data_IF_513516869017
#
_entry.id   IF_513516869017
#
_cell.length_a   1.000
_cell.length_b   1.000
_cell.length_c   1.000
_cell.angle_alpha   90.00
_cell.angle_beta   90.00
_cell.angle_gamma   90.00
#
_symmetry.space_group_name_H-M   'P 1'
#
loop_
_entity.id
_entity.type
_entity.pdbx_description
1 polymer ?
#
# COMPACT_ATOMS: atom_id res chain seq x y z
N UNK A 1 12.06 -42.21 27.00
CA UNK A 1 10.91 -43.29 25.57
C UNK A 1 9.66 -42.00 25.73
N UNK A 2 9.61 -41.53 24.39
CA UNK A 2 9.64 -41.86 23.25
C UNK A 2 8.82 -40.48 22.15
N UNK A 3 9.06 -39.34 21.69
CA UNK A 3 8.80 -38.51 20.59
C UNK A 3 9.47 -37.14 20.44
N UNK A 4 10.63 -37.92 19.69
CA UNK A 4 11.51 -36.89 19.03
C UNK A 4 10.69 -35.62 18.05
N UNK A 5 10.09 -35.05 18.55
CA UNK A 5 10.36 -33.59 17.20
C UNK A 5 11.48 -33.90 15.98
N UNK A 6 10.65 -34.52 15.34
CA UNK A 6 11.54 -34.28 13.82
C UNK A 6 11.25 -32.75 13.49
N UNK A 7 12.53 -31.76 14.07
CA UNK A 7 12.49 -30.64 13.86
C UNK A 7 12.22 -30.61 12.14
N UNK A 8 10.73 -30.64 11.57
CA UNK A 8 10.50 -30.44 9.87
C UNK A 8 11.38 -29.08 9.52
N UNK A 9 12.19 -29.45 8.11
CA UNK A 9 13.22 -28.58 7.64
C UNK A 9 12.13 -27.49 7.43
N UNK A 10 12.88 -26.35 7.38
CA UNK A 10 12.01 -24.87 7.54
C UNK A 10 11.75 -24.71 5.77
N UNK A 11 10.65 -24.49 5.51
CA UNK A 11 10.19 -24.71 4.29
C UNK A 11 10.60 -22.85 3.23
N UNK A 12 10.62 -23.56 2.22
CA UNK A 12 11.44 -22.40 1.48
C UNK A 12 10.24 -21.58 1.29
N UNK A 13 9.08 -21.24 0.86
CA UNK A 13 8.10 -20.61 1.24
C UNK A 13 7.05 -20.57 2.34
N UNK A 14 7.24 -19.12 3.14
CA UNK A 14 6.55 -18.79 4.21
C UNK A 14 4.72 -17.97 3.36
N UNK A 15 3.98 -18.50 3.55
CA UNK A 15 2.81 -17.56 2.92
C UNK A 15 1.83 -16.80 3.88
N UNK A 16 1.46 -15.55 4.14
CA UNK A 16 0.55 -15.32 4.78
C UNK A 16 -0.63 -14.88 4.28
N UNK A 17 -1.65 -15.20 4.44
CA UNK A 17 -2.66 -15.23 3.68
C UNK A 17 -4.19 -14.59 4.97
N UNK A 18 -5.30 -14.02 4.70
CA UNK A 18 -5.91 -13.52 5.21
C UNK A 18 -6.88 -12.05 4.60
N UNK A 19 -7.75 -12.11 5.08
CA UNK A 19 -8.94 -10.96 4.39
C UNK A 19 -8.31 -9.17 4.66
N UNK A 20 -9.38 -8.40 3.67
CA UNK A 20 -8.45 -7.19 3.38
C UNK A 20 -8.69 -6.41 4.92
N UNK A 21 -7.69 -5.18 5.18
CA UNK A 21 -7.37 -4.72 6.47
C UNK A 21 -6.96 -5.53 8.03
N UNK A 22 -7.03 -6.85 7.48
CA UNK A 22 -6.04 -7.66 8.88
C UNK A 22 -4.61 -7.68 9.10
N UNK A 23 -4.34 -6.69 8.48
CA UNK A 23 -2.71 -5.92 8.99
C UNK A 23 -1.53 -6.92 8.35
N UNK A 24 -2.23 -7.69 7.34
CA UNK A 24 -0.59 -9.00 6.34
C UNK A 24 0.61 -7.57 5.56
N UNK A 25 -0.24 -6.31 5.42
CA UNK A 25 1.02 -5.50 4.68
C UNK A 25 2.03 -4.91 5.67
N UNK A 26 1.22 -4.86 7.24
CA UNK A 26 1.96 -3.96 7.91
C UNK A 26 2.92 -5.33 8.50
N UNK A 27 2.53 -6.77 8.94
CA UNK A 27 3.26 -7.52 9.06
C UNK A 27 4.21 -7.76 8.12
N UNK A 28 4.15 -8.12 6.79
CA UNK A 28 5.30 -8.14 5.79
C UNK A 28 6.07 -6.95 5.73
N UNK A 29 5.84 -5.45 6.45
CA UNK A 29 6.45 -4.85 6.38
C UNK A 29 7.43 -4.61 7.43
N UNK A 30 7.06 -5.05 8.65
CA UNK A 30 7.87 -5.57 10.21
C UNK A 30 8.24 -6.81 9.71
N UNK A 31 8.22 -7.48 9.11
CA UNK A 31 9.38 -8.58 8.98
C UNK A 31 10.43 -7.93 7.86
N UNK A 32 10.17 -7.08 6.73
CA UNK A 32 11.17 -6.89 5.75
C UNK A 32 11.99 -5.69 7.09
N UNK A 33 11.41 -5.08 7.58
CA UNK A 33 12.17 -3.98 8.30
C UNK A 33 13.47 -4.82 9.63
N UNK A 34 12.38 -6.07 9.95
CA UNK A 34 13.09 -6.61 10.86
C UNK A 34 14.28 -7.46 10.61
N UNK A 35 14.20 -7.94 9.15
CA UNK A 35 14.97 -8.89 8.62
C UNK A 35 16.17 -7.52 8.03
N UNK A 36 15.98 -6.79 7.53
CA UNK A 36 16.90 -5.62 6.91
C UNK A 36 17.80 -5.28 8.42
N UNK A 37 17.26 -5.39 9.45
CA UNK A 37 18.18 -4.81 10.36
C UNK A 37 18.98 -6.09 11.18
N UNK A 38 18.74 -7.12 10.58
CA UNK A 38 19.19 -8.53 11.09
C UNK A 38 20.17 -8.83 9.78
N UNK A 39 20.58 -7.70 9.19
CA UNK A 39 20.98 -8.30 7.55
C UNK A 39 20.77 -9.38 6.99
N UNK A 40 19.47 -10.10 7.08
CA UNK A 40 18.65 -11.03 6.18
C UNK A 40 17.99 -10.38 5.48
N UNK A 41 17.60 -9.23 5.41
CA UNK A 41 16.73 -8.99 3.73
C UNK A 41 17.34 -9.10 2.16
N UNK A 42 17.74 -10.15 1.97
CA UNK A 42 17.97 -10.15 0.43
C UNK A 42 17.49 -9.23 -0.67
N UNK A 43 16.00 -9.43 -1.02
CA UNK A 43 14.74 -8.27 -1.01
C UNK A 43 13.66 -7.79 -1.00
N UNK A 44 13.47 -7.20 -1.60
CA UNK A 44 11.23 -6.96 -0.88
C UNK A 44 10.87 -6.44 -2.29
N UNK A 45 9.84 -6.90 -2.46
CA UNK A 45 8.46 -6.14 -3.69
C UNK A 45 7.58 -6.11 -2.77
N UNK A 46 6.69 -4.58 -3.29
CA UNK A 46 5.21 -4.37 -2.36
C UNK A 46 4.62 -4.40 -3.50
N UNK A 47 3.47 -4.92 -4.18
CA UNK A 47 2.53 -4.39 -4.84
C UNK A 47 1.36 -3.64 -4.27
N UNK A 48 0.75 -2.61 -4.97
CA UNK A 48 0.17 -2.02 -5.01
C UNK A 48 -0.61 -1.30 -6.09
N UNK A 49 -1.77 -2.12 -6.30
CA UNK A 49 -3.00 -1.20 -7.09
C UNK A 49 -3.37 0.09 -7.27
N UNK A 50 -3.25 0.76 -6.06
CA UNK A 50 -3.13 2.19 -5.53
C UNK A 50 -2.07 3.00 -5.79
N UNK A 51 -1.11 2.39 -6.30
CA UNK A 51 0.51 3.29 -6.53
C UNK A 51 -0.02 3.57 -7.92
N UNK A 52 0.49 5.30 -7.55
CA UNK A 52 1.00 5.99 -8.77
C UNK A 52 2.18 5.70 -9.75
N UNK A 53 2.66 4.71 -9.53
CA UNK A 53 3.99 4.11 -9.89
C UNK A 53 4.04 3.00 -10.34
N UNK A 54 4.06 2.70 -11.82
CA UNK A 54 4.13 1.33 -12.31
C UNK A 54 4.70 0.16 -11.78
N UNK A 55 6.45 0.71 -11.00
CA UNK A 55 7.24 -0.53 -10.70
C UNK A 55 6.18 -0.98 -9.62
N UNK A 56 5.66 -0.57 -8.99
CA UNK A 56 4.16 -1.40 -7.90
C UNK A 56 3.19 -1.90 -8.27
N UNK A 57 2.65 -1.85 -9.66
CA UNK A 57 1.51 -2.15 -10.00
C UNK A 57 1.51 -3.34 -10.95
N UNK A 58 2.78 -3.23 -12.18
CA UNK A 58 2.70 -4.22 -13.03
C UNK A 58 3.83 -5.60 -12.38
N UNK A 59 3.74 -6.63 -13.06
CA UNK A 59 4.66 -7.83 -12.64
C UNK A 59 6.18 -7.62 -13.33
N UNK A 60 5.90 -6.47 -14.39
CA UNK A 60 7.33 -6.89 -14.93
C UNK A 60 8.25 -6.29 -14.26
N UNK A 61 8.53 -5.57 -13.11
CA UNK A 61 9.53 -4.95 -12.10
C UNK A 61 9.54 -6.02 -11.11
N UNK A 62 9.07 -7.02 -11.44
CA UNK A 62 9.36 -8.02 -10.10
C UNK A 62 10.74 -8.51 -10.13
N UNK A 63 11.12 -9.23 -11.14
CA UNK A 63 12.56 -9.73 -11.15
C UNK A 63 13.64 -8.94 -11.69
N UNK A 64 13.54 -7.55 -11.90
CA UNK A 64 14.30 -6.52 -12.17
C UNK A 64 14.85 -5.79 -10.81
N UNK A 65 13.23 -5.85 -10.10
CA UNK A 65 13.80 -4.92 -8.90
C UNK A 65 14.67 -5.91 -7.83
N UNK A 66 14.04 -7.59 -7.93
CA UNK A 66 14.69 -7.96 -6.81
C UNK A 66 16.23 -8.31 -7.01
N UNK A 67 16.76 -8.26 -8.67
CA UNK A 67 17.92 -8.80 -9.30
C UNK A 67 18.32 -7.66 -8.59
N UNK A 68 18.16 -6.53 -8.81
CA UNK A 68 18.84 -5.07 -8.53
C UNK A 68 19.12 -4.85 -7.05
N UNK A 69 18.01 -5.41 -6.27
CA UNK A 69 18.40 -5.57 -4.60
C UNK A 69 19.41 -6.20 -3.88
N UNK A 70 19.79 -7.55 -5.06
CA UNK A 70 20.65 -8.54 -4.50
C UNK A 70 22.05 -7.66 -5.26
N UNK A 71 21.66 -6.97 -6.32
CA UNK A 71 23.19 -6.19 -6.41
C UNK A 71 23.86 -5.56 -5.58
N UNK A 72 22.94 -4.74 -4.83
CA UNK A 72 23.17 -3.63 -3.39
C UNK A 72 23.82 -4.31 -2.43
N UNK A 73 23.75 -5.90 -2.09
CA UNK A 73 24.53 -5.92 -1.04
C UNK A 73 25.70 -6.47 -1.36
N UNK A 74 27.04 -5.51 -0.35
CA UNK A 74 28.29 -5.82 -0.61
C UNK A 74 28.77 -7.74 -0.41
N UNK A 75 28.10 -8.22 0.01
CA UNK A 75 28.35 -9.62 0.39
C UNK A 75 27.72 -10.74 -0.89
N UNK A 76 27.29 -9.60 -1.82
CA UNK A 76 26.60 -10.47 -3.29
C UNK A 76 27.40 -9.64 -4.47
N UNK A 77 29.16 -9.44 -3.97
CA UNK A 77 29.73 -9.08 -5.01
C UNK A 77 29.86 -9.46 -6.24
N UNK A 78 30.28 -11.13 -5.95
CA UNK A 78 30.41 -11.81 -6.96
C UNK A 78 29.23 -12.11 -7.93
N UNK A 79 28.23 -12.70 -7.31
CA UNK A 79 26.94 -12.62 -8.30
C UNK A 79 26.64 -10.85 -8.57
N UNK A 80 26.70 -9.73 -8.64
CA UNK A 80 26.80 -8.51 -9.40
C UNK A 80 27.24 -8.94 -10.25
N UNK A 81 28.48 -8.94 -10.31
CA UNK A 81 29.72 -9.10 -11.78
C UNK A 81 28.87 -10.44 -13.02
N UNK A 82 28.28 -11.11 -12.43
CA UNK A 82 27.79 -12.42 -12.86
C UNK A 82 26.21 -11.75 -13.58
N UNK A 83 25.77 -10.78 -12.87
CA UNK A 83 24.54 -10.24 -13.56
C UNK A 83 24.90 -9.48 -14.37
N UNK A 84 26.06 -8.45 -14.30
CA UNK A 84 26.43 -7.13 -15.33
C UNK A 84 26.84 -8.32 -16.41
N UNK A 85 27.37 -9.12 -16.74
CA UNK A 85 28.12 -10.22 -17.83
C UNK A 85 26.27 -10.47 -18.70
N UNK A 86 25.20 -11.06 -17.51
CA UNK A 86 24.08 -11.86 -17.98
C UNK A 86 23.69 -10.36 -18.78
N UNK A 87 23.11 -8.93 -18.15
CA UNK A 87 22.72 -8.17 -18.78
C UNK A 87 23.29 -7.92 -20.10
N UNK A 88 24.71 -7.59 -19.99
CA UNK A 88 25.45 -7.39 -21.45
C UNK A 88 25.53 -8.20 -22.25
N UNK A 89 25.33 -9.56 -22.27
CA UNK A 89 24.73 -10.85 -23.57
C UNK A 89 23.22 -10.70 -23.59
N UNK A 90 22.52 -10.39 -23.02
CA UNK A 90 20.77 -10.36 -23.03
C UNK A 90 20.36 -8.66 -23.16
N UNK A 91 20.97 -7.95 -24.00
CA UNK A 91 19.75 -6.58 -23.51
C UNK A 91 18.77 -6.69 -23.83
N UNK A 92 18.23 -7.83 -24.26
CA UNK A 92 16.64 -7.37 -24.54
C UNK A 92 15.80 -8.35 -23.36
N UNK A 93 16.65 -8.56 -22.29
CA UNK A 93 16.15 -9.46 -21.07
C UNK A 93 15.08 -8.70 -20.70
N UNK A 94 14.82 -7.53 -20.07
CA UNK A 94 14.13 -6.67 -19.57
C UNK A 94 12.60 -7.01 -20.74
N UNK A 95 12.19 -7.15 -21.74
CA UNK A 95 11.37 -7.14 -22.41
C UNK A 95 10.48 -8.86 -22.56
N UNK A 96 11.61 -9.56 -21.72
CA UNK A 96 10.84 -11.30 -22.05
C UNK A 96 10.36 -11.32 -20.48
N UNK A 97 9.34 -12.59 -20.80
CA UNK A 97 8.70 -12.90 -19.41
C UNK A 97 8.87 -13.12 -18.26
N UNK A 98 8.62 -13.77 -17.37
CA UNK A 98 9.33 -13.09 -15.88
C UNK A 98 10.33 -13.82 -15.57
N UNK A 99 9.88 -15.70 -16.37
CA UNK A 99 10.63 -16.69 -16.36
C UNK A 99 11.95 -16.95 -16.59
N UNK A 100 11.58 -16.40 -18.24
CA UNK A 100 13.14 -15.76 -18.61
C UNK A 100 14.28 -14.80 -17.75
N UNK A 101 13.47 -14.13 -17.48
CA UNK A 101 14.29 -13.33 -16.52
C UNK A 101 14.85 -13.37 -15.62
N UNK A 102 13.59 -14.36 -14.76
CA UNK A 102 14.46 -14.92 -13.01
C UNK A 102 15.67 -16.17 -13.50
N UNK A 103 15.53 -17.03 -14.78
CA UNK A 103 16.59 -18.06 -14.97
C UNK A 103 18.01 -16.73 -15.40
N UNK A 104 17.88 -16.08 -16.27
CA UNK A 104 19.02 -15.08 -16.73
C UNK A 104 19.56 -13.79 -15.56
N UNK A 105 18.35 -13.28 -14.90
CA UNK A 105 18.93 -12.39 -14.18
C UNK A 105 19.24 -12.63 -12.31
N UNK A 106 18.68 -14.08 -11.91
CA UNK A 106 18.59 -14.73 -10.81
C UNK A 106 19.23 -15.62 -10.92
N UNK A 107 18.93 -16.98 -11.31
CA UNK A 107 19.26 -18.10 -11.14
C UNK A 107 21.02 -18.38 -11.60
N UNK A 108 20.83 -18.54 -13.07
CA UNK A 108 22.29 -18.54 -13.35
C UNK A 108 23.54 -17.63 -12.98
N UNK A 109 23.58 -16.38 -12.53
CA UNK A 109 24.75 -15.51 -12.20
C UNK A 109 24.88 -16.61 -10.22
N UNK A 110 23.26 -16.82 -9.85
CA UNK A 110 23.73 -17.57 -8.69
C UNK A 110 24.23 -18.55 -8.83
N UNK A 111 24.13 -19.75 -9.62
CA UNK A 111 24.70 -20.56 -9.96
C UNK A 111 26.24 -20.27 -10.18
N UNK A 112 27.14 -19.51 -11.00
CA UNK A 112 27.94 -19.60 -11.40
C UNK A 112 28.91 -19.11 -9.91
N UNK A 113 28.45 -18.41 -9.07
CA UNK A 113 28.81 -17.76 -8.03
C UNK A 113 28.75 -19.64 -6.44
N UNK A 114 27.67 -20.10 -7.07
CA UNK A 114 27.97 -21.07 -6.04
C UNK A 114 29.17 -22.11 -5.49
N UNK A 115 29.31 -22.03 -4.52
CA UNK A 115 30.67 -22.84 -4.07
C UNK A 115 31.97 -21.66 -4.09
N UNK A 116 31.73 -20.70 -4.92
CA UNK A 116 33.03 -19.95 -4.62
C UNK A 116 33.45 -19.05 -3.68
N UNK A 117 32.01 -18.86 -3.12
CA UNK A 117 32.01 -18.36 -1.63
C UNK A 117 31.43 -18.85 -0.35
N UNK A 118 31.86 -17.95 0.99
CA UNK A 118 31.39 -18.51 1.97
C UNK A 118 29.93 -18.13 2.04
N UNK A 119 28.64 -18.55 1.76
CA UNK A 119 27.54 -18.69 1.71
C UNK A 119 27.02 -18.01 3.39
N UNK A 120 27.06 -18.26 4.45
CA UNK A 120 27.19 -17.81 5.55
C UNK A 120 26.42 -16.51 6.15
N UNK A 121 27.26 -15.14 4.82
CA UNK A 121 27.34 -14.05 5.88
C UNK A 121 25.96 -13.83 4.36
N UNK A 122 25.39 -14.45 3.47
CA UNK A 122 24.76 -13.98 2.63
C UNK A 122 22.80 -13.57 2.97
N UNK A 123 22.51 -12.90 2.80
CA UNK A 123 20.95 -12.30 3.00
C UNK A 123 20.07 -13.72 3.01
N UNK A 124 19.35 -13.81 3.57
CA UNK A 124 18.54 -15.01 3.31
C UNK A 124 17.08 -14.72 3.77
N UNK A 125 16.48 -13.46 3.04
CA UNK A 125 14.77 -13.23 2.79
C UNK A 125 14.82 -12.59 1.84
N UNK A 126 13.33 -13.45 1.05
CA UNK A 126 12.85 -12.61 0.20
C UNK A 126 11.53 -12.19 0.71
N UNK A 127 10.98 -10.94 0.58
CA UNK A 127 9.61 -10.99 1.18
C UNK A 127 8.77 -9.81 -0.07
N UNK A 128 7.61 -10.44 -0.03
CA UNK A 128 6.67 -10.05 -1.10
C UNK A 128 5.64 -10.10 -0.10
N UNK A 129 4.93 -8.53 -0.56
CA UNK A 129 3.39 -8.22 -0.56
C UNK A 129 2.42 -7.82 -1.42
N UNK A 130 1.20 -8.06 -1.36
CA UNK A 130 -0.39 -7.49 -1.84
C UNK A 130 0.00 -7.99 -3.67
N UNK A 131 0.26 -9.58 -3.42
CA UNK A 131 0.20 -10.60 -4.92
C UNK A 131 -1.03 -10.42 -5.49
N UNK A 132 -2.28 -10.30 -4.84
CA UNK A 132 -3.59 -10.04 -4.72
C UNK A 132 -3.73 -8.62 -5.25
N UNK A 133 -3.07 -7.75 -5.23
CA UNK A 133 -2.86 -6.31 -6.09
C UNK A 133 -2.23 -6.13 -6.99
N UNK A 134 -1.70 -7.13 -7.73
CA UNK A 134 -1.23 -6.58 -9.04
C UNK A 134 -2.32 -6.42 -10.04
N UNK A 135 -1.55 -5.23 -10.87
CA UNK A 135 -2.63 -5.05 -11.92
C UNK A 135 -2.22 -5.85 -13.41
N UNK A 136 -3.65 -6.39 -13.70
CA UNK A 136 -3.37 -7.01 -15.15
C UNK A 136 -2.45 -6.23 -16.35
N UNK A 137 -1.74 -7.10 -16.92
CA UNK A 137 -1.24 -6.33 -18.04
C UNK A 137 -2.35 -6.65 -19.63
N UNK A 138 -3.02 -5.34 -19.67
CA UNK A 138 -3.97 -4.76 -20.87
C UNK A 138 -3.70 -5.19 -21.97
N UNK A 139 -3.34 -6.86 -22.61
CA UNK A 139 -3.69 -6.63 -24.02
C UNK A 139 -4.99 -6.57 -25.06
N UNK A 140 -4.26 -5.25 -25.26
CA UNK A 140 -5.74 -4.15 -26.29
C UNK A 140 -6.81 -4.55 -26.53
N UNK A 141 -7.79 -5.35 -25.88
CA UNK A 141 -9.30 -5.33 -25.24
C UNK A 141 -9.97 -5.13 -24.20
N UNK A 142 -10.36 -4.47 -23.56
CA UNK A 142 -10.75 -3.93 -22.43
C UNK A 142 -12.19 -4.48 -22.12
N UNK A 143 -12.94 -5.97 -22.10
CA UNK A 143 -13.92 -6.62 -21.54
C UNK A 143 -13.35 -7.10 -20.14
N UNK A 144 -14.87 -7.05 -19.12
CA UNK A 144 -14.40 -7.31 -17.85
C UNK A 144 -13.81 -8.41 -17.54
N UNK A 145 -14.16 -9.43 -18.40
CA UNK A 145 -13.73 -11.19 -17.85
C UNK A 145 -12.80 -11.27 -18.59
N UNK A 146 -11.71 -10.57 -19.62
CA UNK A 146 -10.31 -10.97 -20.35
C UNK A 146 -9.85 -9.91 -19.14
N UNK A 147 -10.30 -8.83 -18.35
CA UNK A 147 -9.31 -8.04 -17.49
C UNK A 147 -9.24 -9.18 -15.97
N UNK A 148 -9.94 -10.04 -15.64
CA UNK A 148 -10.33 -10.99 -14.80
C UNK A 148 -9.78 -12.26 -15.02
N UNK A 149 -9.05 -12.75 -16.22
CA UNK A 149 -8.04 -13.85 -17.02
C UNK A 149 -6.49 -13.15 -16.77
N UNK A 150 -6.49 -12.09 -17.38
CA UNK A 150 -5.12 -11.36 -17.32
C UNK A 150 -4.64 -11.75 -15.93
N UNK A 151 -5.65 -11.20 -15.15
CA UNK A 151 -5.27 -10.39 -13.35
C UNK A 151 -4.83 -11.79 -12.75
N UNK A 152 -5.31 -12.57 -13.18
CA UNK A 152 -5.54 -14.72 -12.67
C UNK A 152 -3.99 -15.05 -13.62
N UNK A 153 -3.47 -14.66 -15.16
CA UNK A 153 -2.93 -15.23 -15.44
C UNK A 153 -1.30 -14.60 -15.21
N UNK A 154 -1.60 -13.70 -15.07
CA UNK A 154 0.01 -13.00 -13.95
C UNK A 154 0.27 -13.23 -12.75
N UNK A 155 -0.76 -13.05 -11.71
CA UNK A 155 -0.88 -13.92 -10.93
C UNK A 155 0.15 -15.38 -10.70
N UNK A 156 -0.76 -16.35 -11.83
CA UNK A 156 0.17 -17.55 -11.85
C UNK A 156 1.16 -17.50 -12.31
N UNK A 157 1.84 -16.36 -13.19
CA UNK A 157 2.94 -16.57 -13.95
C UNK A 157 4.45 -15.92 -12.53
N UNK A 158 3.56 -15.01 -12.13
CA UNK A 158 4.36 -14.72 -10.16
C UNK A 158 4.53 -15.99 -9.81
N UNK A 159 3.71 -17.00 -9.44
CA UNK A 159 3.54 -18.09 -8.76
C UNK A 159 4.46 -18.64 -9.13
N UNK A 160 4.26 -19.16 -10.45
CA UNK A 160 5.36 -20.05 -11.01
C UNK A 160 6.45 -19.73 -10.91
N UNK A 161 7.18 -18.67 -11.05
CA UNK A 161 8.53 -18.21 -10.96
C UNK A 161 9.30 -17.97 -9.75
N UNK A 162 8.23 -18.03 -8.70
CA UNK A 162 8.73 -17.41 -7.24
C UNK A 162 8.81 -19.30 -6.75
N UNK A 163 8.47 -20.00 -6.73
CA UNK A 163 8.24 -21.62 -6.95
C UNK A 163 9.61 -22.09 -7.53
N UNK A 164 9.94 -21.70 -8.92
CA UNK A 164 10.65 -21.98 -9.53
C UNK A 164 12.18 -21.81 -9.26
N UNK A 165 12.00 -20.25 -8.47
CA UNK A 165 13.59 -20.34 -7.88
C UNK A 165 13.47 -20.77 -6.58
N UNK A 166 12.23 -20.97 -5.78
CA UNK A 166 12.75 -21.71 -4.63
C UNK A 166 12.66 -23.04 -4.35
N UNK A 167 12.42 -23.84 -6.03
CA UNK A 167 12.91 -25.10 -6.20
C UNK A 167 14.86 -25.76 -6.99
N UNK A 168 15.41 -24.35 -7.09
CA UNK A 168 16.59 -24.64 -7.78
C UNK A 168 17.59 -24.21 -6.00
N UNK A 169 18.41 -25.19 -6.27
CA UNK A 169 19.36 -25.48 -5.29
C UNK A 169 20.75 -24.54 -5.03
N UNK A 170 20.58 -23.24 -5.81
CA UNK A 170 21.52 -22.24 -6.15
C UNK A 170 20.47 -21.25 -5.39
N UNK A 171 19.23 -20.85 -5.69
CA UNK A 171 18.69 -19.72 -4.50
C UNK A 171 18.52 -20.08 -2.82
N UNK A 172 19.37 -19.68 -2.14
CA UNK A 172 20.11 -19.91 -0.98
C UNK A 172 18.70 -18.94 0.23
N UNK A 173 17.72 -17.83 -0.37
CA UNK A 173 16.98 -16.87 0.13
C UNK A 173 15.36 -18.25 0.25
N UNK A 174 14.74 -18.07 1.78
CA UNK A 174 13.17 -18.24 1.62
C UNK A 174 12.32 -16.76 1.78
N UNK A 175 11.11 -17.79 0.90
CA UNK A 175 10.56 -16.62 0.47
C UNK A 175 9.34 -16.42 1.02
N UNK A 176 8.97 -14.97 1.90
CA UNK A 176 7.69 -14.54 2.32
C UNK A 176 6.92 -13.60 1.44
N UNK A 177 5.44 -14.37 1.84
CA UNK A 177 4.33 -13.52 0.52
C UNK A 177 3.47 -13.18 1.49
N UNK A 178 2.68 -12.62 1.52
CA UNK A 178 1.88 -11.71 2.15
C UNK A 178 0.57 -11.61 0.90
N UNK A 179 -0.62 -11.83 0.99
CA UNK A 179 -2.20 -11.81 -0.23
C UNK A 179 -3.11 -12.35 0.34
N UNK A 180 -4.19 -11.49 -0.17
CA UNK A 180 -5.63 -12.43 0.08
C UNK A 180 -5.76 -13.54 -0.54
N UNK A 181 -6.65 -14.36 0.02
CA UNK A 181 -7.03 -16.20 0.02
C UNK A 181 -7.83 -16.19 -1.63
N UNK A 182 -7.21 -15.36 -2.72
CA UNK A 182 -7.78 -15.26 -4.03
C UNK A 182 -7.87 -16.79 -4.66
N UNK A 183 -8.56 -17.42 -5.25
CA UNK A 183 -8.65 -18.43 -5.83
C UNK A 183 -7.49 -19.36 -6.53
N UNK A 184 -6.77 -18.75 -7.22
CA UNK A 184 -6.13 -18.72 -8.18
C UNK A 184 -4.92 -19.04 -7.12
N UNK A 185 -4.28 -18.37 -6.04
CA UNK A 185 -3.40 -18.45 -5.06
C UNK A 185 -3.10 -19.77 -4.02
N UNK A 186 -4.39 -19.46 -3.72
CA UNK A 186 -5.36 -20.34 -3.05
C UNK A 186 -5.08 -21.71 -3.32
N UNK A 187 -5.51 -21.98 -3.96
CA UNK A 187 -5.24 -23.52 -5.19
C UNK A 187 -3.59 -23.71 -5.38
N UNK A 188 -3.19 -22.61 -6.17
CA UNK A 188 -1.54 -22.69 -6.05
C UNK A 188 -0.82 -23.34 -4.72
N UNK A 189 -0.97 -22.68 -3.83
CA UNK A 189 -0.87 -23.05 -2.19
C UNK A 189 -0.73 -24.78 -2.09
N UNK A 190 -1.66 -25.08 -2.05
CA UNK A 190 -1.59 -26.42 -2.26
C UNK A 190 -1.39 -26.94 -2.92
N UNK A 191 -1.14 -27.18 -3.94
CA UNK A 191 -0.18 -27.76 -5.39
C UNK A 191 2.06 -27.26 -4.62
N UNK A 192 1.76 -26.57 -4.17
CA UNK A 192 3.36 -26.20 -3.34
C UNK A 192 2.97 -26.45 -1.87
N UNK A 193 2.68 -27.38 -1.55
CA UNK A 193 2.25 -27.73 0.29
C UNK A 193 3.66 -28.49 0.60
N UNK A 194 4.01 -28.82 -0.11
CA UNK A 194 5.44 -29.59 0.28
C UNK A 194 6.68 -28.72 0.87
N UNK A 195 6.19 -27.48 -0.03
CA UNK A 195 7.77 -26.05 -0.11
C UNK A 195 7.18 -25.08 0.66
N UNK A 196 5.58 -25.44 0.75
CA UNK A 196 5.19 -24.40 1.90
C UNK A 196 4.42 -24.01 3.01
N UNK A 197 4.74 -23.25 3.87
CA UNK A 197 3.92 -23.21 4.93
C UNK A 197 3.19 -22.14 4.98
N UNK A 198 1.22 -21.99 5.72
CA UNK A 198 0.61 -21.69 5.47
C UNK A 198 -0.11 -20.68 6.55
N UNK A 199 0.28 -19.67 7.10
CA UNK A 199 -0.54 -19.19 7.61
C UNK A 199 -1.40 -18.27 7.60
N UNK A 200 -3.09 -18.55 8.02
CA UNK A 200 -3.98 -17.80 7.86
C UNK A 200 -4.02 -17.01 9.00
N UNK A 201 -4.28 -15.74 8.84
CA UNK A 201 -4.79 -15.15 9.75
C UNK A 201 -6.83 -15.17 9.74
N UNK A 202 -7.00 -16.37 10.59
CA UNK A 202 -8.10 -16.96 10.75
C UNK A 202 -9.01 -16.43 11.66
N UNK A 203 -10.38 -16.39 11.92
CA UNK A 203 -11.21 -16.09 13.47
C UNK A 203 -10.53 -16.68 14.65
N UNK A 204 -9.07 -17.51 14.62
CA UNK A 204 -8.64 -18.01 16.29
C UNK A 204 -7.53 -16.62 16.36
N UNK A 205 -6.63 -15.97 15.40
CA UNK A 205 -6.42 -14.68 15.70
C UNK A 205 -7.65 -13.95 15.95
N UNK A 206 -7.25 -13.25 17.08
CA UNK A 206 -7.95 -12.26 17.89
C UNK A 206 -7.71 -11.08 17.50
N UNK A 207 -8.18 -10.12 16.13
CA UNK A 207 -7.85 -9.24 16.09
C UNK A 207 -8.43 -8.08 17.13
N UNK A 208 -9.14 -7.97 17.69
CA UNK A 208 -9.73 -7.20 18.82
C UNK A 208 -8.79 -6.99 20.00
N UNK A 209 -7.89 -8.20 20.29
CA UNK A 209 -6.78 -8.47 21.42
C UNK A 209 -5.65 -7.19 20.53
N UNK A 210 -5.32 -7.35 19.10
CA UNK A 210 -3.98 -7.31 18.50
C UNK A 210 -4.67 -5.32 18.50
N UNK A 211 -5.71 -4.91 18.18
CA UNK A 211 -6.32 -3.51 18.10
C UNK A 211 -6.17 -3.35 19.21
N UNK A 212 -6.80 -4.02 20.54
CA UNK A 212 -6.21 -3.42 21.86
C UNK A 212 -4.88 -3.21 21.62
N UNK A 213 -3.91 -4.06 21.72
CA UNK A 213 -2.50 -3.68 22.01
C UNK A 213 -1.92 -2.53 21.15
N UNK A 214 -2.73 -2.32 20.08
CA UNK A 214 -2.68 -1.42 19.01
C UNK A 214 -2.57 -0.03 19.61
N UNK A 215 -3.97 0.65 20.28
CA UNK A 215 -4.65 0.86 20.88
C UNK A 215 -3.71 2.05 21.98
N UNK A 216 -4.10 0.48 22.80
CA UNK A 216 -2.58 1.20 23.89
C UNK A 216 -1.43 1.91 23.80
N UNK A 217 -0.89 1.33 22.91
CA UNK A 217 0.61 1.60 22.33
C UNK A 217 0.17 3.19 21.46
N UNK A 218 -0.99 3.48 20.60
CA UNK A 218 -0.86 4.76 20.01
C UNK A 218 -1.63 5.58 21.38
N UNK A 219 -2.26 5.46 22.20
CA UNK A 219 -2.45 6.39 22.93
C UNK A 219 -1.89 6.91 24.25
N UNK A 220 -1.26 6.07 24.67
CA UNK A 220 0.10 5.68 25.22
C UNK A 220 0.86 7.00 24.54
N UNK A 221 0.81 6.75 22.97
CA UNK A 221 2.01 7.68 22.28
C UNK A 221 1.93 9.25 22.16
N UNK A 222 -0.24 9.24 22.02
CA UNK A 222 -0.29 10.83 21.97
C UNK A 222 -0.13 11.32 23.52
N UNK A 223 -1.05 10.60 24.29
CA UNK A 223 -0.85 11.18 25.98
C UNK A 223 0.07 11.95 26.15
N UNK A 224 1.80 11.25 25.67
CA UNK A 224 3.05 11.74 25.81
C UNK A 224 3.33 12.67 25.55
N UNK A 225 2.91 13.05 23.69
CA UNK A 225 3.23 13.87 22.80
C UNK A 225 2.08 15.23 23.14
N UNK A 226 1.15 15.36 23.34
CA UNK A 226 0.00 15.67 24.52
C UNK A 226 0.15 16.00 25.92
N UNK A 227 1.00 15.89 26.40
CA UNK A 227 0.78 15.92 27.85
C UNK A 227 -0.24 15.86 28.63
N UNK A 228 -0.43 14.83 28.44
CA UNK A 228 -1.96 14.18 29.07
C UNK A 228 -1.56 13.64 30.35
N UNK A 229 -1.44 14.35 31.54
CA UNK A 229 -1.36 13.63 32.69
C UNK A 229 -2.09 12.44 33.33
N UNK A 230 -3.27 12.62 33.20
CA UNK A 230 -4.02 11.45 33.23
C UNK A 230 -3.90 9.99 32.52
N UNK A 231 -3.76 9.39 33.54
CA UNK A 231 -3.42 7.48 33.51
C UNK A 231 -4.71 6.76 32.79
N UNK A 232 -5.63 7.01 33.31
CA UNK A 232 -6.95 6.66 32.73
C UNK A 232 -7.22 6.84 31.37
N UNK A 233 -6.95 8.06 30.56
CA UNK A 233 -7.60 8.16 29.43
C UNK A 233 -6.65 7.25 28.25
N UNK A 234 -7.49 6.95 27.40
CA UNK A 234 -8.85 7.81 27.05
C UNK A 234 -9.72 7.26 27.43
N UNK A 235 -9.92 5.84 28.72
CA UNK A 235 -10.88 5.50 29.14
C UNK A 235 -10.89 4.18 28.60
N UNK A 236 -11.30 3.04 29.42
CA UNK A 236 -11.54 2.01 28.95
C UNK A 236 -12.70 1.75 27.89
N UNK A 237 -14.03 2.29 28.35
CA UNK A 237 -15.58 2.35 27.29
C UNK A 237 -14.72 2.93 26.17
N UNK A 238 -13.86 4.30 25.86
CA UNK A 238 -13.69 4.22 24.40
C UNK A 238 -13.07 3.37 24.04
N UNK A 239 -11.84 2.92 24.33
CA UNK A 239 -10.85 1.84 23.50
C UNK A 239 -11.42 0.06 23.28
N UNK A 240 -12.82 -0.19 24.32
CA UNK A 240 -13.76 -1.02 23.83
C UNK A 240 -14.43 -0.65 22.46
N UNK A 241 -15.27 0.41 22.76
CA UNK A 241 -16.14 1.29 21.51
C UNK A 241 -15.53 1.24 20.68
N UNK A 242 -13.75 1.22 20.46
CA UNK A 242 -13.08 1.86 19.17
C UNK A 242 -12.91 0.08 18.70
N UNK A 243 -12.50 -0.91 19.57
CA UNK A 243 -12.32 -2.16 19.35
C UNK A 243 -13.54 -2.71 18.69
N UNK A 244 -15.00 -3.11 19.25
CA UNK A 244 -15.97 -3.31 18.44
C UNK A 244 -16.38 -2.81 16.91
N UNK A 245 -16.38 -1.45 16.55
CA UNK A 245 -16.68 -0.44 15.68
C UNK A 245 -15.52 -1.17 14.42
N UNK A 246 -14.50 -1.48 14.83
CA UNK A 246 -13.53 -1.98 14.11
C UNK A 246 -13.73 -3.27 13.87
N UNK A 247 -14.11 -4.32 13.91
CA UNK A 247 -14.96 -5.13 13.51
C UNK A 247 -13.63 -6.12 13.38
N UNK A 248 -12.90 -6.45 13.66
CA UNK A 248 -11.21 -6.72 12.92
C UNK A 248 -10.64 -5.95 11.74
N UNK A 249 -11.04 -4.41 11.84
CA UNK A 249 -10.26 -4.19 10.80
C UNK A 249 -9.48 -2.72 11.03
N UNK A 250 -8.19 -2.80 10.82
CA UNK A 250 -7.01 -2.06 10.71
C UNK A 250 -7.36 -0.68 10.66
N UNK A 251 -7.89 -0.70 9.85
CA UNK A 251 -8.13 1.11 8.94
C UNK A 251 -8.86 1.61 10.30
N UNK A 252 -10.05 1.09 11.01
CA UNK A 252 -10.49 2.04 11.44
C UNK A 252 -10.32 2.38 12.90
N UNK A 253 -9.17 1.35 13.76
CA UNK A 253 -8.30 2.59 14.85
C UNK A 253 -7.50 2.98 14.44
N UNK A 254 -6.94 2.75 13.54
CA UNK A 254 -5.81 3.84 12.67
C UNK A 254 -6.17 4.70 12.56
N UNK A 255 -7.43 5.16 11.57
CA UNK A 255 -7.96 6.24 11.12
C UNK A 255 -8.51 7.03 12.39
N UNK A 256 -9.45 6.84 13.52
CA UNK A 256 -9.57 7.44 14.78
C UNK A 256 -8.54 8.16 15.57
N UNK A 257 -7.15 6.87 15.58
CA UNK A 257 -6.09 7.26 16.64
C UNK A 257 -5.14 8.87 15.65
N UNK A 258 -5.51 8.13 14.69
CA UNK A 258 -5.12 9.88 13.62
C UNK A 258 -5.63 10.82 13.33
N UNK A 259 -6.96 10.91 13.94
CA UNK A 259 -7.97 11.59 13.94
C UNK A 259 -7.40 12.63 15.28
N UNK A 260 -7.84 11.70 16.39
CA UNK A 260 -7.68 12.27 18.17
C UNK A 260 -6.09 12.75 18.15
N UNK A 261 -5.17 12.25 17.48
CA UNK A 261 -3.56 12.65 17.63
C UNK A 261 -3.24 14.10 16.60
N UNK A 262 -4.20 14.34 15.55
CA UNK A 262 -4.19 15.50 15.08
C UNK A 262 -4.92 16.78 15.07
N UNK A 263 -5.56 17.05 16.65
CA UNK A 263 -5.59 18.49 17.36
C UNK A 263 -5.65 17.70 18.50
N UNK A 264 -6.50 18.95 19.78
CA UNK A 264 -6.76 18.17 21.30
C UNK A 264 -7.56 16.87 21.58
N UNK A 265 -6.52 15.97 21.72
CA UNK A 265 -7.01 14.81 21.64
C UNK A 265 -8.21 14.27 22.79
N UNK A 266 -8.29 15.01 24.11
CA UNK A 266 -9.74 14.96 24.68
C UNK A 266 -10.85 15.53 23.91
N UNK A 267 -10.96 16.68 23.17
CA UNK A 267 -12.01 17.01 22.30
C UNK A 267 -12.32 16.18 21.46
N UNK A 268 -11.44 15.83 20.59
CA UNK A 268 -11.76 15.13 19.22
C UNK A 268 -12.22 14.00 19.75
N UNK A 269 -11.96 13.16 20.92
CA UNK A 269 -12.06 11.86 21.59
C UNK A 269 -13.66 12.24 22.00
N UNK A 270 -14.32 13.29 22.27
CA UNK A 270 -15.88 13.41 22.82
C UNK A 270 -16.20 14.21 21.39
N UNK A 271 -16.13 14.58 20.25
CA UNK A 271 -16.65 14.08 19.49
C UNK A 271 -16.44 13.16 18.80
N UNK A 272 -15.81 12.37 18.61
CA UNK A 272 -16.11 11.11 18.41
C UNK A 272 -17.19 10.30 19.02
N UNK A 273 -16.81 10.09 20.43
CA UNK A 273 -18.30 9.31 21.26
C UNK A 273 -19.18 10.26 21.03
N UNK A 274 -19.38 11.38 20.69
CA UNK A 274 -20.76 12.07 20.27
C UNK A 274 -21.59 11.58 19.11
N UNK A 275 -20.87 11.43 17.76
CA UNK A 275 -21.10 10.77 16.66
C UNK A 275 -21.40 9.34 16.47
N UNK A 276 -21.02 8.61 17.66
CA UNK A 276 -21.79 7.60 17.64
C UNK A 276 -22.97 7.54 18.43
N UNK A 277 -23.27 8.14 19.75
CA UNK A 277 -24.45 8.13 20.30
C UNK A 277 -25.92 8.38 19.19
N UNK A 278 -25.24 9.35 18.04
CA UNK A 278 -26.28 10.00 17.10
C UNK A 278 -26.64 8.54 16.21
N UNK A 279 -25.56 7.92 15.87
CA UNK A 279 -25.65 6.65 14.74
C UNK A 279 -25.89 5.27 15.14
N UNK A 280 -26.44 5.33 16.29
CA UNK A 280 -26.96 4.35 16.90
C UNK A 280 -28.01 2.84 16.19
N UNK A 281 -28.06 3.45 15.25
CA UNK A 281 -28.93 2.63 14.21
C UNK A 281 -28.73 1.97 13.25
N UNK A 282 -27.45 2.03 12.56
CA UNK A 282 -27.00 1.65 10.99
C UNK A 282 -26.28 0.23 11.53
N UNK A 283 -26.74 -1.09 10.30
CA UNK A 283 -25.85 -2.40 10.52
C UNK A 283 -24.78 -2.24 10.13
N UNK A 284 -24.32 -1.07 9.22
CA UNK A 284 -22.94 -1.40 7.86
C UNK A 284 -21.95 -1.13 9.08
N UNK A 285 -20.81 -2.51 8.98
CA UNK A 285 -19.59 -2.35 9.39
C UNK A 285 -18.93 -1.28 9.10
N UNK A 286 -18.53 -0.48 8.33
CA UNK A 286 -17.78 0.41 7.71
C UNK A 286 -18.62 2.03 7.98
N UNK A 287 -19.86 1.60 8.63
CA UNK A 287 -20.49 3.60 8.94
C UNK A 287 -19.90 4.32 9.83
N UNK A 288 -19.18 3.50 11.13
CA UNK A 288 -18.16 4.67 12.15
C UNK A 288 -17.18 5.30 10.93
N UNK A 289 -16.30 4.23 10.24
CA UNK A 289 -15.87 4.89 9.36
C UNK A 289 -15.98 6.12 8.97
N UNK A 290 -17.00 5.73 8.00
CA UNK A 290 -17.58 6.48 6.89
C UNK A 290 -18.70 7.86 7.73
N UNK A 291 -18.51 7.99 8.74
CA UNK A 291 -19.53 8.80 9.59
C UNK A 291 -18.06 10.39 9.98
N UNK A 292 -17.13 9.01 10.40
CA UNK A 292 -15.72 9.47 10.82
C UNK A 292 -15.14 10.71 9.71
N UNK A 293 -15.20 9.73 8.13
CA UNK A 293 -14.61 10.74 7.07
C UNK A 293 -15.81 11.66 6.76
N UNK A 294 -16.90 11.60 7.26
CA UNK A 294 -17.99 12.94 6.77
C UNK A 294 -17.68 13.64 7.64
N UNK A 295 -17.69 13.79 8.89
CA UNK A 295 -17.09 14.83 10.03
C UNK A 295 -16.16 15.67 9.81
N UNK A 296 -14.85 14.54 9.40
CA UNK A 296 -13.66 14.98 9.14
C UNK A 296 -13.89 16.36 7.88
N UNK A 297 -14.30 15.70 6.59
CA UNK A 297 -14.43 16.12 5.59
C UNK A 297 -15.50 17.59 5.74
N UNK A 298 -16.20 17.56 6.68
CA UNK A 298 -17.13 18.62 7.23
C UNK A 298 -16.32 19.76 7.91
N UNK A 299 -15.13 19.64 8.35
CA UNK A 299 -14.08 20.58 9.10
C UNK A 299 -13.84 21.51 8.01
N UNK A 300 -13.23 21.25 6.52
CA UNK A 300 -13.09 22.37 5.64
C UNK A 300 -14.23 23.32 5.80
N UNK A 301 -13.29 24.58 5.38
CA UNK A 301 -13.81 25.94 4.94
C UNK A 301 -15.15 25.41 3.53
N UNK A 302 -14.70 24.94 2.78
CA UNK A 302 -15.56 24.49 1.93
C UNK A 302 -15.64 22.97 1.39
N UNK A 303 -16.55 22.27 2.40
CA UNK A 303 -16.20 20.67 1.80
C UNK A 303 -16.25 19.82 0.11
N UNK A 304 -17.40 20.62 0.00
CA UNK A 304 -17.43 20.27 -1.43
C UNK A 304 -16.16 20.25 -2.39
N UNK A 305 -15.69 21.16 -2.03
CA UNK A 305 -15.06 21.96 -3.04
C UNK A 305 -13.55 21.15 -2.58
N UNK A 306 -12.93 21.11 -1.20
CA UNK A 306 -12.01 20.03 -0.63
C UNK A 306 -11.87 18.93 -1.06
N UNK A 307 -13.53 18.20 -1.09
CA UNK A 307 -13.74 16.87 -1.83
C UNK A 307 -13.13 16.89 -3.78
N UNK A 308 -13.70 18.10 -4.07
CA UNK A 308 -13.05 17.74 -5.55
C UNK A 308 -11.76 17.76 -5.58
N UNK A 309 -10.82 18.96 -4.93
CA UNK A 309 -9.34 18.67 -4.79
C UNK A 309 -8.77 17.44 -4.33
N UNK A 310 -9.09 16.71 -3.62
CA UNK A 310 -8.66 15.41 -3.23
C UNK A 310 -9.21 14.46 -4.30
N UNK A 311 -10.63 14.35 -4.79
CA UNK A 311 -10.66 13.51 -5.88
C UNK A 311 -9.70 13.70 -6.96
N UNK A 312 -9.69 14.88 -7.35
CA UNK A 312 -8.72 15.53 -8.63
C UNK A 312 -7.45 14.80 -8.46
N UNK A 313 -6.48 15.14 -7.80
CA UNK A 313 -5.30 14.63 -6.92
C UNK A 313 -5.16 13.03 -7.02
N UNK A 314 -6.22 12.42 -6.51
CA UNK A 314 -6.70 10.84 -6.85
C UNK A 314 -6.89 10.45 -8.00
N UNK A 315 -7.35 10.78 -8.82
CA UNK A 315 -7.83 10.30 -10.19
C UNK A 315 -6.44 10.76 -11.04
N UNK A 316 -5.98 11.77 -11.00
CA UNK A 316 -4.39 11.88 -11.74
C UNK A 316 -3.26 11.33 -10.95
N UNK A 317 -3.43 10.78 -9.81
CA UNK A 317 -2.56 9.32 -9.71
C UNK A 317 -2.60 7.89 -9.97
N UNK A 318 -4.35 8.14 -10.27
CA UNK A 318 -4.84 7.08 -10.98
C UNK A 318 -4.13 6.39 -12.38
N UNK A 319 -4.04 8.11 -13.00
CA UNK A 319 -3.87 7.63 -14.71
C UNK A 319 -2.33 7.36 -14.91
N UNK A 320 -2.08 6.02 -15.67
CA UNK A 320 -1.37 5.52 -16.34
C UNK A 320 -0.26 6.34 -17.07
N UNK A 321 1.01 6.41 -16.67
CA UNK A 321 2.01 7.06 -17.19
C UNK A 321 2.53 8.77 -16.50
N UNK A 322 1.81 9.63 -15.97
CA UNK A 322 2.54 10.27 -14.48
C UNK A 322 2.90 10.07 -13.36
N UNK A 323 3.77 9.22 -12.41
CA UNK A 323 4.58 9.89 -11.49
C UNK A 323 3.79 10.43 -10.35
N UNK A 324 3.69 10.30 -9.28
CA UNK A 324 2.41 11.14 -8.55
C UNK A 324 3.23 12.74 -8.74
N UNK A 325 2.97 13.61 -8.55
CA UNK A 325 2.89 14.94 -8.57
C UNK A 325 2.89 15.67 -8.12
N UNK A 326 4.41 16.67 -7.80
CA UNK A 326 4.68 16.85 -6.42
C UNK A 326 3.43 18.29 -5.88
N UNK A 327 3.51 18.25 -4.46
CA UNK A 327 2.63 19.16 -3.81
C UNK A 327 2.24 20.74 -4.67
N UNK A 328 3.55 20.89 -5.15
CA UNK A 328 3.83 22.31 -6.05
C UNK A 328 3.17 22.90 -6.96
N UNK A 329 2.96 21.83 -8.07
CA UNK A 329 2.33 21.35 -9.22
C UNK A 329 0.75 21.78 -9.01
N UNK A 330 0.12 20.68 -7.67
CA UNK A 330 -1.43 20.86 -7.21
C UNK A 330 -1.58 22.31 -6.99
N UNK A 331 -0.78 22.65 -5.76
CA UNK A 331 -0.93 24.27 -5.61
C UNK A 331 -1.33 25.15 -6.85
N UNK A 332 -0.14 25.15 -7.58
CA UNK A 332 -0.18 25.92 -9.03
C UNK A 332 -1.40 25.95 -9.98
N UNK A 333 -2.48 24.55 -9.92
CA UNK A 333 -2.91 23.80 -10.71
C UNK A 333 -4.88 23.86 -9.80
N UNK A 334 -4.00 24.18 -8.71
CA UNK A 334 -5.74 23.77 -7.88
C UNK A 334 -6.16 25.33 -7.64
N UNK A 335 -5.07 26.14 -6.82
CA UNK A 335 -5.08 27.40 -5.81
C UNK A 335 -5.65 28.36 -7.37
N UNK A 336 -6.76 29.12 -6.78
CA UNK A 336 -6.76 30.40 -7.37
C UNK A 336 -5.81 32.02 -6.76
N UNK A 337 -5.85 31.28 -5.29
CA UNK A 337 -5.01 32.16 -4.79
C UNK A 337 -3.96 31.66 -3.66
N UNK A 338 -2.77 31.94 -3.35
CA UNK A 338 -1.53 31.77 -2.75
C UNK A 338 -2.18 31.40 -1.49
N UNK A 339 -1.90 30.04 -0.58
CA UNK A 339 -2.47 29.17 0.56
C UNK A 339 -4.07 28.68 0.39
N UNK A 340 -4.73 28.67 -0.43
CA UNK A 340 -5.86 28.13 -0.81
C UNK A 340 -5.73 26.46 -0.19
N UNK A 341 -4.87 25.80 -0.85
CA UNK A 341 -4.62 24.80 0.07
C UNK A 341 -4.67 24.14 1.39
N UNK A 342 -3.78 25.06 2.16
CA UNK A 342 -3.73 25.16 3.17
C UNK A 342 -5.10 25.33 3.57
N UNK A 343 -6.03 26.21 3.41
CA UNK A 343 -6.92 26.99 4.18
C UNK A 343 -8.32 25.89 4.02
N UNK A 344 -8.11 24.83 2.59
CA UNK A 344 -8.99 24.09 2.63
C UNK A 344 -8.87 22.90 3.09
N UNK A 345 -7.10 22.40 2.96
CA UNK A 345 -7.08 21.07 3.41
C UNK A 345 -6.62 20.47 4.63
N UNK A 346 -5.79 22.09 5.45
CA UNK A 346 -5.18 22.12 6.34
C UNK A 346 -6.02 21.39 7.77
N UNK A 347 -7.15 21.21 7.95
CA UNK A 347 -8.02 21.07 8.93
C UNK A 347 -7.98 19.29 8.45
N UNK A 348 -7.76 18.62 7.41
CA UNK A 348 -7.62 17.41 7.05
C UNK A 348 -6.86 16.25 6.91
N UNK A 349 -5.72 17.05 7.68
CA UNK A 349 -4.37 16.80 8.49
C UNK A 349 -4.18 14.83 8.97
N UNK A 350 -5.64 14.64 9.12
CA UNK A 350 -5.56 13.13 9.62
C UNK A 350 -6.16 12.49 8.36
N UNK A 351 -6.73 12.58 7.23
CA UNK A 351 -6.98 11.98 5.58
C UNK A 351 -5.85 12.25 4.71
N UNK A 352 -5.31 13.51 5.08
CA UNK A 352 -4.50 13.64 3.62
C UNK A 352 -2.82 14.06 4.45
N UNK A 353 -1.82 14.35 3.90
CA UNK A 353 -0.99 14.54 4.33
C UNK A 353 -0.39 15.65 2.87
N UNK A 354 -0.80 16.91 3.74
CA UNK A 354 -0.51 18.74 3.39
C UNK A 354 1.24 18.68 3.66
N UNK A 355 2.12 18.79 2.45
CA UNK A 355 3.05 19.19 2.69
C UNK A 355 3.28 20.84 3.32
N UNK A 356 3.92 21.19 3.92
CA UNK A 356 4.49 22.73 3.97
C UNK A 356 4.26 23.65 2.72
N UNK A 357 3.91 24.68 2.94
CA UNK A 357 3.76 25.28 1.73
C UNK A 357 5.43 26.13 0.65
N UNK A 358 6.74 25.60 1.75
CA UNK A 358 8.27 25.74 0.97
C UNK A 358 8.18 24.44 0.39
N UNK A 359 7.59 23.68 0.85
CA UNK A 359 8.24 22.27 0.40
C UNK A 359 7.46 22.43 -1.09
N UNK A 360 8.99 22.24 -2.32
CA UNK A 360 8.66 21.61 -3.84
C UNK A 360 8.67 20.22 -4.22
N UNK A 361 8.92 19.40 -3.39
CA UNK A 361 9.43 18.11 -3.33
C UNK A 361 8.12 16.83 -3.21
N UNK A 362 7.68 17.59 -1.97
CA UNK A 362 6.61 16.19 -1.57
C UNK A 362 5.56 16.34 -2.00
N UNK A 363 4.87 14.99 -2.27
CA UNK A 363 3.55 15.10 -2.62
C UNK A 363 2.57 14.71 -1.53
N UNK A 364 1.45 15.08 -2.03
CA UNK A 364 0.33 15.04 -1.32
C UNK A 364 0.14 13.17 -1.16
N UNK A 365 -0.22 12.95 0.48
CA UNK A 365 -0.15 11.21 0.73
C UNK A 365 -2.04 11.42 1.53
N UNK A 366 -2.52 10.28 0.60
CA UNK A 366 -3.71 10.14 1.11
C UNK A 366 -4.20 8.98 1.70
N UNK A 367 -3.82 8.97 3.72
CA UNK A 367 -4.06 7.99 4.44
C UNK A 367 -5.11 6.89 4.40
N UNK A 368 -5.02 5.73 4.72
CA UNK A 368 -6.11 4.44 4.12
C UNK A 368 -6.81 5.06 2.36
N UNK A 369 -5.82 5.18 2.01
CA UNK A 369 -6.38 5.61 0.21
C UNK A 369 -7.31 4.62 -0.15
N UNK A 370 -7.23 3.52 0.25
CA UNK A 370 -8.14 2.39 -0.22
C UNK A 370 -9.65 2.49 0.12
N UNK A 371 -9.90 2.24 1.55
CA UNK A 371 -10.86 2.54 2.19
C UNK A 371 -11.74 4.06 1.87
N UNK A 372 -10.87 5.23 2.15
CA UNK A 372 -11.42 6.70 1.96
C UNK A 372 -12.00 7.09 0.25
N UNK A 373 -11.28 6.39 -0.83
CA UNK A 373 -11.50 6.30 -2.11
C UNK A 373 -12.79 5.45 -1.98
N UNK A 374 -13.12 4.40 -1.63
CA UNK A 374 -14.30 3.74 -1.81
C UNK A 374 -15.30 4.51 -1.34
N UNK A 375 -15.22 5.29 0.32
CA UNK A 375 -16.17 6.22 0.45
C UNK A 375 -16.46 7.32 -0.38
N UNK A 376 -15.49 7.82 -0.72
CA UNK A 376 -15.53 9.09 -2.00
C UNK A 376 -16.08 8.65 -3.07
N UNK A 377 -16.41 7.46 -3.59
CA UNK A 377 -16.97 7.12 -4.95
C UNK A 377 -18.13 6.69 -4.70
N UNK A 378 -18.59 6.33 -3.38
CA UNK A 378 -19.92 5.70 -3.18
C UNK A 378 -21.09 6.56 -2.88
N UNK A 379 -22.10 6.93 -3.65
CA UNK A 379 -23.09 7.85 -3.00
C UNK A 379 -23.54 7.94 -1.91
N UNK A 380 -24.27 6.25 -1.65
CA UNK A 380 -24.68 6.04 -0.07
C UNK A 380 -24.11 5.86 0.54
N UNK A 381 -22.84 5.81 0.93
CA UNK A 381 -21.43 6.59 2.03
C UNK A 381 -21.58 7.44 2.00
N UNK A 382 -20.95 8.49 0.95
CA UNK A 382 -20.54 9.69 1.39
C UNK A 382 -21.64 10.47 1.36
N UNK A 383 -23.08 9.94 0.93
CA UNK A 383 -24.07 10.98 1.00
C UNK A 383 -24.01 12.20 0.34
N UNK A 384 -24.66 13.63 0.84
CA UNK A 384 -24.57 15.04 0.21
C UNK A 384 -23.12 15.02 -0.13
N UNK A 385 -21.78 14.79 0.75
CA UNK A 385 -20.63 15.17 0.15
C UNK A 385 -20.52 14.29 -1.08
N UNK A 386 -20.93 13.59 -1.88
CA UNK A 386 -20.70 12.98 -3.46
C UNK A 386 -20.45 13.65 -4.45
N UNK A 387 -19.34 13.66 -5.19
CA UNK A 387 -19.43 14.18 -6.69
C UNK A 387 -19.32 12.86 -7.32
N UNK A 388 -20.12 13.31 -8.85
CA UNK A 388 -19.92 12.65 -9.45
C UNK A 388 -19.04 12.19 -10.42
N UNK A 389 -18.14 11.47 -10.89
CA UNK A 389 -16.86 10.93 -11.33
C UNK A 389 -16.43 12.48 -12.68
N UNK A 390 -18.23 12.64 -13.63
CA UNK A 390 -18.46 13.13 -14.60
C UNK A 390 -18.40 14.95 -14.22
N UNK A 391 -18.39 15.13 -12.60
CA UNK A 391 -18.32 16.77 -12.22
C UNK A 391 -17.00 16.73 -12.00
N UNK A 392 -16.21 15.93 -11.08
CA UNK A 392 -14.47 15.57 -11.01
C UNK A 392 -13.80 16.07 -12.33
N UNK A 393 -14.61 15.49 -13.30
CA UNK A 393 -13.28 15.35 -14.82
C UNK A 393 -13.75 16.89 -15.34
N UNK A 394 -14.78 17.49 -15.17
CA UNK A 394 -15.32 18.72 -15.77
C UNK A 394 -14.85 19.75 -15.23
N UNK A 395 -14.78 19.62 -13.81
CA UNK A 395 -13.63 20.10 -12.86
C UNK A 395 -12.00 20.39 -13.37
N UNK A 396 -12.01 19.40 -13.39
CA UNK A 396 -10.27 19.29 -14.53
C UNK A 396 -10.18 19.83 -15.37
N UNK A 397 -10.83 19.42 -16.45
CA UNK A 397 -11.05 20.25 -17.55
C UNK A 397 -11.11 21.74 -17.15
N UNK A 398 -12.00 22.52 -16.55
CA UNK A 398 -12.41 24.20 -16.69
C UNK A 398 -10.63 24.21 -16.21
N UNK A 399 -10.03 23.84 -15.32
CA UNK A 399 -8.69 24.16 -14.80
C UNK A 399 -8.15 23.86 -15.79
N UNK A 400 -7.70 23.23 -16.59
CA UNK A 400 -6.84 23.06 -17.68
C UNK A 400 -7.01 24.19 -18.99
N UNK A 401 -8.43 24.13 -18.90
CA UNK A 401 -8.32 24.98 -19.45
C UNK A 401 -8.03 26.82 -19.46
N UNK A 402 -8.41 26.86 -18.11
CA UNK A 402 -7.58 28.19 -17.30
C UNK A 402 -6.60 28.28 -17.37
N UNK A 403 -5.99 27.49 -16.95
CA UNK A 403 -4.19 27.45 -17.22
C UNK A 403 -3.54 27.62 -18.60
N UNK A 404 -4.33 26.93 -19.79
CA UNK A 404 -4.23 27.28 -21.02
C UNK A 404 -4.32 28.67 -21.26
N UNK A 405 -4.94 29.53 -21.04
CA UNK A 405 -5.60 30.66 -21.29
C UNK A 405 -4.97 31.74 -20.85
N UNK A 406 -4.00 31.26 -19.64
CA UNK A 406 -3.51 32.03 -18.89
C UNK A 406 -1.83 32.30 -19.66
N UNK A 407 -1.72 31.00 -19.90
CA UNK A 407 0.38 31.04 -20.70
C UNK A 407 -0.65 31.16 -22.01
N UNK A 408 -1.81 31.07 -23.05
CA UNK A 408 -1.63 31.79 -24.16
C UNK A 408 -1.94 33.38 -24.42
N UNK A 409 -1.76 34.23 -23.13
CA UNK A 409 -1.74 35.30 -23.26
C UNK A 409 -0.19 36.24 -23.32
N UNK A 410 1.21 34.31 -23.20
CA UNK A 410 2.30 35.08 -23.89
C UNK A 410 2.90 34.49 -24.99
N UNK A 411 2.07 34.15 -25.88
CA UNK A 411 1.93 34.14 -26.87
C UNK A 411 1.00 34.50 -27.41
N UNK A 412 1.24 36.15 -28.25
CA UNK A 412 0.31 36.84 -29.21
C UNK A 412 0.44 35.92 -30.54
N UNK A 413 -0.37 34.83 -30.57
CA UNK A 413 -0.74 34.51 -31.91
C UNK A 413 -1.53 35.26 -32.74
N UNK A 414 -0.63 36.76 -33.38
CA UNK A 414 -1.36 37.38 -34.56
C UNK A 414 -1.89 36.08 -35.29
N UNK A 415 -2.69 36.02 -35.42
CA UNK A 415 -3.41 35.46 -36.70
C UNK A 415 -3.77 36.53 -37.44
N UNK A 416 -3.11 36.43 -38.34
CA UNK A 416 -3.14 37.57 -40.16
C UNK A 416 -3.25 36.30 -41.05
#
# INVERSE_FOLDING_TARGET
>A
MRGGDVREEPKRIMWLSGPAGSGKTAIAGSVAETCKKLGFLAASFFFSSSSGSEDRRSKRFLITTIANHLAEHDTLLEYRIQLLWSIERHPGIFRKNLKEQAECLILKPLREVQGQCDGSAWPKALVLDGLDEVEAEQYHDPTRQEIARAHDEDQLEILDVLFTLSQDPAFPFRIFIASRPERIIDEFSYTAATSTIKLFLDSRYNPDADIRSFLDSKFASIRRRSGISDSLWPGQAAVEWIIEKSSGQFAVPAAITRYIGAGLPQQRLEEIMRLERANAVTKNPLAPLDALYGHILKRSPNPSLAIMWIQSILLANSSAGSGQLPALFWRRFLETEDGETNHLLGDLASLIFVPPADDRTSQFNIYHRSAFTDFLRCQTRCGELHNSPAAVNRFVAGLCVNVLRSTSRIYHLTMD
#
